data_IF_275567155466
#
_entry.id   IF_275567155466
#
_cell.length_a   1.000
_cell.length_b   1.000
_cell.length_c   1.000
_cell.angle_alpha   90.00
_cell.angle_beta   90.00
_cell.angle_gamma   90.00
#
_symmetry.space_group_name_H-M   'P 1'
#
loop_
_entity.id
_entity.type
_entity.pdbx_description
1 polymer ?
#
# COMPACT_ATOMS: atom_id res chain seq x y z
N UNK A 1 10.43 15.95 4.88
CA UNK A 1 10.19 14.61 5.06
C UNK A 1 8.84 13.65 4.63
N UNK A 2 9.13 12.69 4.58
CA UNK A 2 7.46 11.64 4.02
C UNK A 2 7.04 10.92 5.31
N UNK A 3 5.85 10.97 5.20
CA UNK A 3 4.98 9.88 6.09
C UNK A 3 4.54 9.37 5.51
N UNK A 4 3.60 7.88 6.41
CA UNK A 4 3.12 7.06 5.92
C UNK A 4 2.23 6.15 7.07
N UNK A 5 1.05 5.93 6.16
CA UNK A 5 0.16 4.97 7.12
C UNK A 5 0.22 4.02 7.26
N UNK A 6 -0.24 2.67 8.01
CA UNK A 6 0.43 1.23 7.67
C UNK A 6 -1.81 0.66 8.16
N UNK A 7 -2.21 0.12 7.34
CA UNK A 7 -3.55 -0.63 7.76
C UNK A 7 -2.93 -2.18 7.72
N UNK A 8 -2.80 -3.32 8.86
CA UNK A 8 -2.67 -4.24 8.12
C UNK A 8 -4.63 -4.91 8.14
N UNK A 9 -4.54 -6.12 7.56
CA UNK A 9 -6.30 -7.22 7.13
C UNK A 9 -5.81 -8.25 7.53
N UNK A 10 -6.08 -8.47 8.55
CA UNK A 10 -6.30 -10.10 9.40
C UNK A 10 -7.49 -10.03 10.23
N UNK A 11 -7.67 -11.15 10.55
CA UNK A 11 -9.32 -11.79 11.47
C UNK A 11 -8.04 -12.36 12.68
N UNK A 12 -6.98 -12.50 12.50
CA UNK A 12 -6.42 -13.21 13.82
C UNK A 12 -4.95 -12.28 14.42
N UNK A 13 -4.47 -11.34 13.71
CA UNK A 13 -3.57 -10.85 14.07
C UNK A 13 -3.92 -9.53 15.17
N UNK A 14 -3.43 -9.30 16.15
CA UNK A 14 -3.27 -8.06 16.58
C UNK A 14 -1.99 -7.37 16.70
N UNK A 15 -1.66 -5.72 17.27
CA UNK A 15 -0.95 -5.10 16.76
C UNK A 15 0.31 -5.60 17.36
N UNK A 16 0.48 -6.60 18.53
CA UNK A 16 1.60 -6.80 19.02
C UNK A 16 2.29 -8.25 18.40
N UNK A 17 1.74 -8.64 17.46
CA UNK A 17 2.13 -9.41 16.49
C UNK A 17 1.88 -9.35 15.06
N UNK A 18 1.98 -8.21 15.07
CA UNK A 18 1.89 -7.77 13.53
C UNK A 18 3.31 -7.94 13.09
N UNK A 19 4.22 -9.08 12.81
CA UNK A 19 5.19 -9.37 12.16
C UNK A 19 5.42 -7.93 10.85
N UNK A 20 4.22 -8.14 10.17
CA UNK A 20 4.56 -7.70 9.00
C UNK A 20 4.01 -6.09 8.60
N UNK A 21 3.44 -5.25 9.42
CA UNK A 21 3.32 -3.98 9.83
C UNK A 21 4.29 -3.78 10.52
N UNK A 22 5.00 -4.41 11.41
CA UNK A 22 6.80 -4.30 12.11
C UNK A 22 7.45 -3.71 11.38
N UNK A 23 7.17 -4.77 10.10
CA UNK A 23 9.08 -4.91 9.42
C UNK A 23 8.68 -3.45 8.53
N UNK A 24 7.34 -3.41 8.18
CA UNK A 24 6.82 -2.21 7.39
C UNK A 24 7.34 -0.64 7.52
N UNK A 25 7.17 -0.63 8.71
CA UNK A 25 7.57 0.26 9.76
C UNK A 25 9.10 0.61 9.95
N UNK A 26 9.94 -0.67 10.38
CA UNK A 26 10.79 -0.16 10.24
C UNK A 26 11.82 0.21 9.13
N UNK A 27 11.42 -0.35 7.99
CA UNK A 27 12.07 -0.41 6.62
C UNK A 27 11.73 1.07 6.34
N UNK A 28 10.33 1.93 5.90
CA UNK A 28 10.19 3.37 5.94
C UNK A 28 10.52 4.32 6.79
N UNK A 29 10.92 3.62 8.10
CA UNK A 29 11.79 4.43 9.46
C UNK A 29 12.89 4.20 8.44
N UNK A 30 13.95 3.32 8.36
CA UNK A 30 15.31 3.26 7.77
C UNK A 30 15.48 4.39 6.91
N UNK A 31 14.45 4.38 5.71
CA UNK A 31 14.09 5.54 4.75
C UNK A 31 13.48 7.29 4.44
N UNK A 32 13.60 7.26 6.21
CA UNK A 32 13.14 8.83 6.49
C UNK A 32 11.76 9.17 6.10
N UNK A 33 10.81 8.06 6.25
CA UNK A 33 9.64 7.80 6.29
C UNK A 33 9.23 7.59 7.37
N UNK A 34 8.24 8.50 8.00
CA UNK A 34 7.37 8.60 9.40
C UNK A 34 6.25 7.46 9.50
N UNK A 35 6.46 6.84 9.79
CA UNK A 35 4.97 6.33 10.39
C UNK A 35 3.77 7.09 11.06
N UNK A 36 2.79 7.30 10.59
CA UNK A 36 2.15 8.35 11.51
C UNK A 36 0.71 8.06 12.18
N UNK A 37 0.46 6.80 11.54
CA UNK A 37 -1.13 5.55 12.22
C UNK A 37 -0.67 4.10 11.72
N UNK A 38 -1.05 3.14 12.31
CA UNK A 38 -0.69 1.94 12.14
C UNK A 38 -1.77 1.04 13.02
N UNK A 39 -3.04 0.92 12.17
CA UNK A 39 -4.29 0.35 12.74
C UNK A 39 -3.58 -1.42 12.23
N UNK A 40 -4.99 -2.38 12.96
CA UNK A 40 -5.19 -3.64 11.95
C UNK A 40 -6.85 -3.59 11.86
N UNK A 41 -7.23 -3.96 11.05
CA UNK A 41 -9.04 -4.34 10.87
C UNK A 41 -9.30 -6.06 10.03
N UNK A 42 -10.36 -6.06 10.30
CA UNK A 42 -10.64 -7.32 9.99
C UNK A 42 -10.50 -8.42 8.63
N UNK A 43 -10.67 -8.96 7.78
CA UNK A 43 -11.38 -9.11 6.50
C UNK A 43 -12.69 -8.54 5.64
N UNK A 44 -12.80 -7.56 6.16
CA UNK A 44 -14.84 -7.32 5.61
C UNK A 44 -14.36 -5.56 4.98
N UNK A 45 -14.90 -5.39 4.11
CA UNK A 45 -14.86 -4.65 3.24
C UNK A 45 -15.16 -2.76 3.71
N UNK A 46 -16.46 -3.68 4.73
CA UNK A 46 -16.81 -1.53 4.70
C UNK A 46 -15.40 -1.77 5.94
N UNK A 47 -15.13 -2.06 7.02
CA UNK A 47 -13.90 -1.86 7.82
C UNK A 47 -12.50 -1.41 7.54
N UNK A 48 -12.52 -2.23 6.26
CA UNK A 48 -11.11 -1.91 5.42
C UNK A 48 -11.47 -0.51 4.91
N UNK A 49 -12.30 -0.29 3.95
CA UNK A 49 -12.71 1.04 3.95
C UNK A 49 -12.91 2.10 4.72
N UNK A 50 -13.99 2.10 5.73
CA UNK A 50 -13.95 3.22 6.58
C UNK A 50 -12.24 3.57 7.09
N UNK A 51 -11.85 2.21 8.00
CA UNK A 51 -10.23 2.43 8.11
C UNK A 51 -9.31 3.00 7.26
N UNK A 52 -9.66 2.89 5.52
CA UNK A 52 -8.75 3.46 4.86
C UNK A 52 -8.62 5.21 4.44
N UNK A 53 -10.36 5.52 4.78
CA UNK A 53 -11.02 6.89 4.35
C UNK A 53 -10.26 7.41 5.96
N UNK A 54 -10.37 6.69 7.04
CA UNK A 54 -9.69 7.50 8.12
C UNK A 54 -8.23 7.61 8.11
N UNK A 55 -7.80 6.82 7.71
CA UNK A 55 -6.19 7.47 7.30
C UNK A 55 -5.51 8.40 5.98
N UNK A 56 -6.87 8.09 4.94
CA UNK A 56 -6.71 8.53 4.05
C UNK A 56 -6.76 10.63 4.18
N UNK A 57 -7.52 10.74 5.09
CA UNK A 57 -7.58 11.63 6.06
C UNK A 57 -6.67 12.62 7.04
N UNK A 58 -5.81 11.97 7.18
CA UNK A 58 -4.90 11.81 8.00
C UNK A 58 -3.75 13.00 7.14
N UNK A 59 -3.68 12.58 5.96
CA UNK A 59 -2.72 13.86 4.88
C UNK A 59 -1.64 12.82 4.56
N UNK A 60 -1.30 11.81 5.01
CA UNK A 60 -0.18 10.88 4.98
C UNK A 60 0.44 11.09 3.01
N UNK A 61 1.68 10.76 3.07
CA UNK A 61 2.09 10.55 1.67
C UNK A 61 2.25 9.59 1.15
N UNK A 62 2.02 8.25 1.42
CA UNK A 62 1.77 7.33 1.51
C UNK A 62 0.77 6.32 2.23
N UNK A 63 -0.02 5.54 2.23
CA UNK A 63 -1.35 4.53 2.68
C UNK A 63 -0.05 2.95 2.35
N UNK A 64 -0.09 2.24 3.05
CA UNK A 64 0.44 1.07 2.81
C UNK A 64 -0.63 -0.15 3.59
N UNK A 65 -1.39 -0.59 2.97
CA UNK A 65 -2.27 -2.06 3.16
C UNK A 65 -1.68 -3.37 3.06
N UNK A 66 -1.23 -4.04 3.60
CA UNK A 66 -1.35 -5.87 3.63
C UNK A 66 -1.91 -6.60 4.69
N UNK A 67 -2.50 -7.58 3.49
CA UNK A 67 -3.32 -8.69 4.13
C UNK A 67 -4.48 -8.74 3.50
N UNK A 68 -5.37 -9.69 3.06
CA UNK A 68 -6.52 -9.86 2.44
C UNK A 68 -6.62 -9.74 0.46
N UNK A 69 -5.40 -9.75 -0.03
CA UNK A 69 -4.84 -9.44 -0.82
C UNK A 69 -4.68 -10.93 -1.78
N UNK A 70 -5.13 -11.84 -1.06
CA UNK A 70 -5.21 -13.78 -2.22
C UNK A 70 -6.71 -13.63 -2.78
N UNK A 71 -7.16 -15.08 -3.27
CA UNK A 71 -7.73 -15.79 -4.23
C UNK A 71 -9.04 -16.05 -3.20
N UNK A 72 -8.45 -16.22 -1.35
CA UNK A 72 -9.58 -16.80 -1.38
C UNK A 72 -10.98 -15.49 -0.95
N UNK A 73 -12.34 -16.25 -0.99
CA UNK A 73 -13.51 -15.72 -0.91
C UNK A 73 -13.31 -14.62 0.01
N UNK A 74 -12.48 -14.81 1.56
CA UNK A 74 -12.80 -13.67 2.51
C UNK A 74 -11.82 -12.52 1.91
N UNK A 75 -10.96 -12.76 0.74
CA UNK A 75 -9.83 -12.02 0.62
C UNK A 75 -10.35 -10.69 -0.20
N UNK A 76 -10.90 -9.66 0.60
CA UNK A 76 -11.42 -8.28 0.23
C UNK A 76 -11.02 -6.84 0.06
N UNK A 77 -9.74 -6.89 0.66
CA UNK A 77 -9.27 -5.59 0.50
C UNK A 77 -8.61 -5.10 -1.00
N UNK A 78 -9.03 -6.04 -1.90
CA UNK A 78 -8.55 -5.23 -3.84
C UNK A 78 -9.95 -5.04 -3.84
N UNK A 79 -10.68 -5.61 -3.74
CA UNK A 79 -12.32 -5.02 -3.80
C UNK A 79 -12.77 -3.78 -2.91
N UNK A 80 -12.10 -3.84 -1.90
CA UNK A 80 -12.25 -2.37 -0.79
C UNK A 80 -11.70 -1.48 -1.24
N UNK A 81 -10.36 -1.17 -2.02
CA UNK A 81 -9.39 -0.56 -1.91
C UNK A 81 -9.39 -0.17 -3.64
N UNK A 82 -9.73 -0.94 -4.55
CA UNK A 82 -9.57 0.05 -6.28
C UNK A 82 -10.68 0.70 -6.54
N UNK A 83 -11.84 0.94 -5.55
CA UNK A 83 -12.39 1.33 -6.58
C UNK A 83 -12.03 3.63 -5.77
N UNK A 84 -11.71 3.27 -4.60
CA UNK A 84 -10.90 4.25 -3.87
C UNK A 84 -9.75 5.18 -4.84
N UNK A 85 -8.92 4.25 -5.42
CA UNK A 85 -7.58 4.98 -6.52
C UNK A 85 -8.47 5.42 -7.66
N UNK A 86 -7.97 7.08 -7.85
CA UNK A 86 -8.09 7.76 -9.49
C UNK A 86 -7.24 7.23 -10.06
N UNK A 87 -6.45 6.62 -10.32
CA UNK A 87 -5.25 6.66 -11.38
C UNK A 87 -4.32 4.98 -10.70
N UNK A 88 -4.54 4.47 -10.88
CA UNK A 88 -3.78 2.88 -11.53
C UNK A 88 -2.29 2.69 -11.88
N UNK A 89 -1.56 2.33 -10.72
CA UNK A 89 -0.05 1.42 -11.44
C UNK A 89 0.33 0.63 -11.54
N UNK A 90 -0.71 0.14 -12.92
CA UNK A 90 -0.79 -1.29 -13.62
C UNK A 90 1.08 -2.30 -13.14
N UNK A 91 1.89 -1.46 -13.41
CA UNK A 91 3.33 -1.80 -13.68
C UNK A 91 3.81 -2.64 -12.30
N UNK A 92 3.84 -2.03 -11.24
CA UNK A 92 3.76 -2.38 -9.59
C UNK A 92 3.20 -3.64 -9.38
N UNK A 93 1.75 -4.24 -9.81
CA UNK A 93 1.39 -5.44 -9.71
C UNK A 93 1.90 -6.33 -10.74
N UNK A 94 2.51 -5.99 -11.62
CA UNK A 94 3.42 -6.90 -12.97
C UNK A 94 4.91 -7.27 -12.68
N UNK A 95 5.19 -5.97 -11.74
CA UNK A 95 6.55 -6.41 -11.54
C UNK A 95 7.00 -7.36 -10.32
N UNK A 96 5.89 -6.78 -9.20
CA UNK A 96 5.62 -7.22 -7.70
C UNK A 96 5.33 -9.19 -8.49
N UNK A 97 4.49 -9.37 -8.94
CA UNK A 97 4.55 -11.05 -9.61
C UNK A 97 5.50 -11.74 -10.47
N UNK A 98 6.29 -10.60 -11.06
CA UNK A 98 7.27 -11.12 -11.73
C UNK A 98 8.58 -11.97 -10.89
N UNK A 99 8.62 -10.78 -9.70
CA UNK A 99 9.36 -10.73 -8.80
C UNK A 99 9.27 -12.29 -7.78
N UNK A 100 7.85 -12.19 -7.46
CA UNK A 100 7.47 -13.50 -6.56
C UNK A 100 7.63 -14.30 -7.65
N UNK A 101 7.56 -14.40 -8.76
CA UNK A 101 7.81 -16.21 -9.75
C UNK A 101 8.91 -16.40 -9.21
N UNK A 102 9.75 -15.84 -9.37
CA UNK A 102 11.19 -16.24 -9.38
C UNK A 102 11.53 -16.98 -7.62
N UNK A 103 10.82 -16.21 -6.72
CA UNK A 103 10.89 -16.53 -5.20
C UNK A 103 10.47 -17.86 -4.81
N UNK A 104 8.60 -18.08 -5.47
CA UNK A 104 7.75 -18.49 -5.07
C UNK A 104 7.17 -19.54 -5.98
N UNK A 105 7.71 -19.23 -7.37
CA UNK A 105 7.40 -20.25 -8.48
C UNK A 105 5.72 -19.53 -8.69
N UNK A 106 5.17 -20.61 -8.93
CA UNK A 106 3.64 -20.13 -9.59
C UNK A 106 2.81 -20.04 -8.64
N UNK A 107 2.83 -19.82 -6.93
CA UNK A 107 1.95 -19.52 -6.40
C UNK A 107 1.85 -17.76 -6.29
N UNK A 108 2.71 -17.53 -6.76
CA UNK A 108 3.11 -15.92 -7.29
C UNK A 108 1.74 -15.54 -8.35
N UNK A 109 1.07 -16.38 -9.26
CA UNK A 109 -0.10 -15.99 -9.93
C UNK A 109 -1.39 -15.59 -8.98
N UNK A 110 -1.21 -16.02 -8.09
CA UNK A 110 -2.31 -15.54 -6.95
C UNK A 110 -2.34 -14.50 -6.10
N UNK A 111 -1.38 -13.78 -6.27
CA UNK A 111 -0.62 -12.13 -5.97
C UNK A 111 -1.60 -11.43 -6.68
N UNK A 112 -2.72 -10.41 -6.22
CA UNK A 112 -3.03 -9.00 -6.39
C UNK A 112 -2.68 -7.96 -5.77
N UNK A 113 -1.08 -7.78 -5.49
CA UNK A 113 -0.80 -6.52 -5.10
C UNK A 113 -1.30 -5.57 -6.21
N UNK A 114 -1.41 -4.52 -5.83
CA UNK A 114 -1.97 -3.26 -6.84
C UNK A 114 -1.45 -1.82 -5.56
N UNK A 115 -0.84 -0.71 -7.00
CA UNK A 115 -0.59 0.39 -6.47
C UNK A 115 -1.36 1.10 -7.01
N UNK A 116 -1.08 2.41 -6.80
CA UNK A 116 -2.08 3.73 -7.20
C UNK A 116 -2.24 5.04 -6.33
N UNK A 117 -2.55 5.89 -7.06
CA UNK A 117 -2.77 7.17 -6.49
C UNK A 117 -4.12 7.32 -6.24
N UNK A 118 -4.79 7.40 -4.76
CA UNK A 118 -6.14 8.21 -4.46
C UNK A 118 -6.65 9.75 -4.63
N UNK A 119 -8.07 10.43 -4.57
CA UNK A 119 -8.44 11.30 -5.00
C UNK A 119 -7.20 12.76 -4.32
N UNK A 120 -6.54 12.37 -2.99
CA UNK A 120 -6.02 13.54 -2.62
C UNK A 120 -4.40 13.20 -2.73
N UNK A 121 -4.27 12.55 -3.90
CA UNK A 121 -2.76 11.88 -4.74
C UNK A 121 -2.02 11.09 -3.76
N UNK A 122 -2.05 10.91 -2.71
CA UNK A 122 -1.47 9.92 -1.81
C UNK A 122 -1.47 8.69 -2.62
N UNK A 123 -0.41 8.04 -1.89
CA UNK A 123 0.14 6.71 -2.83
C UNK A 123 0.08 5.92 -2.18
N UNK A 124 -0.89 4.68 -2.62
CA UNK A 124 -1.60 3.81 -1.86
C UNK A 124 -1.11 2.34 -2.42
N UNK A 125 -0.40 1.50 -1.85
CA UNK A 125 -0.07 0.04 -1.51
C UNK A 125 -0.64 -1.07 -0.99
N UNK A 126 -1.19 -1.82 -2.14
CA UNK A 126 -2.23 -3.28 -1.23
C UNK A 126 -0.95 -4.77 -1.36
N UNK A 127 -0.48 -4.91 -0.28
CA UNK A 127 1.08 -6.01 -0.46
C UNK A 127 -0.09 -6.85 0.18
N UNK A 128 0.30 -7.94 -0.28
CA UNK A 128 0.17 -9.60 0.48
C UNK A 128 0.81 -9.53 2.05
N UNK A 129 -0.25 -10.55 2.59
CA UNK A 129 0.21 -10.20 4.30
C UNK A 129 1.35 -10.52 4.69
N UNK A 130 2.26 -11.55 4.45
CA UNK A 130 3.19 -12.23 4.81
C UNK A 130 4.84 -11.31 4.68
N UNK A 131 5.29 -11.40 5.57
CA UNK A 131 6.74 -10.43 5.84
C UNK A 131 7.21 -10.75 4.75
N UNK A 132 7.81 -11.78 3.91
CA UNK A 132 8.36 -11.94 2.71
C UNK A 132 7.90 -10.83 1.42
N UNK A 133 6.70 -11.41 1.51
CA UNK A 133 6.26 -10.15 0.40
C UNK A 133 6.19 -8.72 0.46
N UNK A 134 6.00 -8.54 1.91
CA UNK A 134 6.08 -7.10 2.36
C UNK A 134 7.54 -6.99 2.50
N UNK A 135 8.56 -7.31 2.89
CA UNK A 135 9.99 -7.55 2.21
C UNK A 135 10.69 -7.04 0.82
N UNK A 136 10.14 -7.71 -0.41
CA UNK A 136 10.02 -8.00 -1.51
C UNK A 136 9.28 -6.59 -2.01
N UNK A 137 8.42 -6.39 -1.97
CA UNK A 137 7.43 -5.13 -2.41
C UNK A 137 8.59 -4.14 -1.88
N UNK A 138 8.40 -3.67 -0.60
CA UNK A 138 9.36 -2.17 0.00
C UNK A 138 11.24 -2.24 -0.68
N UNK A 139 11.52 -3.39 -0.65
CA UNK A 139 13.01 -3.05 -0.95
C UNK A 139 13.15 -2.98 -2.68
N UNK A 140 12.35 -3.65 -3.47
CA UNK A 140 12.80 -4.04 -4.31
C UNK A 140 11.94 -2.98 -5.39
N UNK A 141 10.72 -2.32 -4.82
CA UNK A 141 9.83 -1.74 -6.10
C UNK A 141 9.36 -0.45 -5.25
N UNK A 142 9.06 -0.51 -3.79
CA UNK A 142 8.53 0.98 -3.03
C UNK A 142 9.41 1.71 -2.98
N UNK A 143 10.42 1.22 -2.14
CA UNK A 143 11.72 2.59 -1.86
C UNK A 143 12.33 2.77 -2.88
N UNK A 144 12.81 1.99 -4.06
CA UNK A 144 14.07 2.71 -5.18
C UNK A 144 13.10 3.82 -5.68
N UNK A 145 11.50 3.75 -5.89
CA UNK A 145 10.81 4.48 -6.71
C UNK A 145 10.29 5.74 -5.97
N UNK A 146 10.22 6.09 -4.88
CA UNK A 146 8.80 6.27 -4.02
C UNK A 146 9.76 8.02 -3.75
N UNK A 147 11.00 8.58 -4.15
CA UNK A 147 11.07 9.84 -3.97
C UNK A 147 10.70 10.10 -5.74
N UNK A 148 10.55 9.22 -6.33
CA UNK A 148 9.79 9.78 -7.91
C UNK A 148 8.75 9.91 -8.49
N UNK A 149 8.31 9.06 -7.63
CA UNK A 149 6.26 9.24 -8.06
C UNK A 149 6.13 9.99 -6.97
N UNK A 150 6.30 10.65 -6.01
CA UNK A 150 5.87 11.92 -4.79
C UNK A 150 5.93 12.98 -5.85
N UNK A 151 7.84 12.79 -6.30
CA UNK A 151 7.88 14.05 -6.94
C UNK A 151 6.85 14.56 -7.94
N UNK A 152 6.71 13.69 -8.78
CA UNK A 152 6.17 13.70 -10.61
C UNK A 152 4.60 14.20 -9.55
N UNK A 153 3.97 13.36 -9.27
CA UNK A 153 2.93 14.11 -8.37
C UNK A 153 2.78 15.84 -7.70
N UNK A 154 3.24 15.56 -7.27
CA UNK A 154 3.37 17.43 -6.67
C UNK A 154 3.42 18.49 -7.78
N UNK A 155 4.22 18.25 -8.53
CA UNK A 155 4.39 18.65 -10.05
C UNK A 155 2.90 19.57 -10.53
N UNK A 156 2.41 18.07 -10.85
CA UNK A 156 1.09 18.01 -11.41
C UNK A 156 0.20 19.15 -10.20
N UNK A 157 0.18 18.91 -9.14
CA UNK A 157 -0.35 20.04 -8.31
C UNK A 157 0.22 21.52 -8.81
N UNK A 158 0.93 21.84 -8.64
CA UNK A 158 1.31 23.14 -9.05
C UNK A 158 0.55 23.49 -10.84
N UNK A 159 0.82 23.01 -11.21
CA UNK A 159 0.44 23.25 -13.19
C UNK A 159 -1.45 23.11 -13.01
N UNK A 160 -1.88 22.72 -12.37
CA UNK A 160 -3.08 22.94 -11.66
C UNK A 160 -3.59 24.06 -11.40
N UNK A 161 -3.35 24.85 -10.54
CA UNK A 161 -3.10 26.01 -9.99
C UNK A 161 -2.37 27.04 -10.78
N UNK A 162 -1.69 26.98 -11.32
CA UNK A 162 -1.30 28.09 -12.84
C UNK A 162 -1.93 28.23 -13.90
N UNK A 163 -3.14 27.10 -14.09
CA UNK A 163 -3.89 27.08 -15.22
C UNK A 163 -5.06 28.08 -14.63
N UNK A 164 -5.47 27.76 -13.17
CA UNK A 164 -6.99 28.47 -12.84
C UNK A 164 -6.73 30.16 -12.72
N UNK A 165 -6.00 31.02 -13.55
CA UNK A 165 -5.72 32.15 -13.07
C UNK A 165 -5.91 32.93 -14.34
#
# INVERSE_FOLDING_TARGET
MLTATILTVSDSRHLAEDGSGALIKARLLENDVTVIDHRIVVDDQVQIQTAYLSQELMGADLLIINGGTGVAQRDVTIPAITPLLTQQIPGFGEAFRALSFKEIGTRALASHAIAGFNLYNQLTYCLPGSKNACQTALDQLILPELQHLIFERSNQRKDLHHHAH
#
